data_IF_080307037956
#
_entry.id   IF_080307037956
#
_cell.length_a   1.000
_cell.length_b   1.000
_cell.length_c   1.000
_cell.angle_alpha   90.00
_cell.angle_beta   90.00
_cell.angle_gamma   90.00
#
_symmetry.space_group_name_H-M   'P 1'
#
loop_
_entity.id
_entity.type
_entity.pdbx_description
1 polymer ?
#
# COMPACT_ATOMS: atom_id res chain seq x y z
N UNK A 1 19.70 -2.86 -18.76
CA UNK A 1 19.01 -3.61 -17.90
C UNK A 1 20.23 -3.62 -16.44
N UNK A 2 18.92 -3.19 -15.47
CA UNK A 2 19.66 -2.93 -13.89
C UNK A 2 20.33 -3.84 -13.44
N UNK A 3 21.33 -3.60 -12.48
CA UNK A 3 22.35 -4.68 -11.96
C UNK A 3 22.18 -5.00 -10.54
N UNK A 4 22.63 -6.45 -10.18
CA UNK A 4 21.32 -6.88 -8.85
C UNK A 4 22.07 -5.85 -7.50
N UNK A 5 23.08 -5.57 -7.72
CA UNK A 5 23.32 -4.39 -6.55
C UNK A 5 22.60 -3.35 -6.29
N UNK A 6 21.90 -2.23 -7.40
CA UNK A 6 21.13 -1.46 -7.40
C UNK A 6 20.01 -1.93 -7.39
N UNK A 7 19.43 -3.08 -7.69
CA UNK A 7 18.12 -4.07 -7.05
C UNK A 7 18.09 -3.88 -6.03
N UNK A 8 19.03 -4.23 -5.06
CA UNK A 8 18.93 -4.51 -3.59
C UNK A 8 19.37 -3.22 -3.00
N UNK A 9 19.93 -2.33 -3.64
CA UNK A 9 20.15 -1.11 -2.85
C UNK A 9 18.55 -0.37 -2.93
N UNK A 10 17.93 -0.20 -4.02
CA UNK A 10 16.33 0.75 -3.90
C UNK A 10 15.14 -0.52 -2.81
N UNK A 11 15.64 -1.64 -3.08
CA UNK A 11 14.89 -2.52 -1.76
C UNK A 11 14.95 -2.37 -0.33
N UNK A 12 16.46 -1.63 -0.39
CA UNK A 12 16.77 -1.61 1.19
C UNK A 12 16.73 0.14 1.70
N UNK A 13 16.18 0.90 1.20
CA UNK A 13 15.36 2.35 1.65
C UNK A 13 14.23 1.45 1.65
N UNK A 14 13.59 2.09 3.22
CA UNK A 14 12.64 1.76 3.52
C UNK A 14 11.13 1.88 2.52
N UNK A 15 10.52 1.04 2.51
CA UNK A 15 8.94 0.35 1.45
C UNK A 15 8.14 1.47 2.29
N UNK A 16 7.87 2.43 2.03
CA UNK A 16 6.80 3.61 2.25
C UNK A 16 5.42 2.76 1.57
N UNK A 17 4.55 2.85 1.80
CA UNK A 17 3.64 2.09 1.06
C UNK A 17 2.09 3.14 1.62
N UNK A 18 1.47 3.87 0.68
CA UNK A 18 0.34 4.73 0.42
C UNK A 18 -0.74 4.23 0.06
N UNK A 19 -2.07 4.06 0.33
CA UNK A 19 -3.35 4.04 -0.41
C UNK A 19 -4.61 4.47 0.05
N UNK A 20 -5.51 4.50 -0.28
CA UNK A 20 -6.82 4.89 -0.06
C UNK A 20 -7.49 3.90 0.54
N UNK A 21 -7.85 4.61 2.06
CA UNK A 21 -8.37 3.61 2.96
C UNK A 21 -9.90 3.54 2.25
N UNK A 22 -10.53 2.40 2.23
CA UNK A 22 -12.22 1.73 2.10
C UNK A 22 -13.26 1.78 2.96
N UNK A 23 -12.59 0.87 3.73
CA UNK A 23 -13.30 -0.08 4.98
C UNK A 23 -12.15 -0.76 5.77
N UNK A 24 -12.13 0.03 7.14
CA UNK A 24 -12.24 -0.35 8.29
C UNK A 24 -11.75 -1.86 9.73
N UNK A 25 -12.91 -2.18 8.86
CA UNK A 25 -13.65 -3.80 9.63
C UNK A 25 -13.86 -4.78 8.56
N UNK A 26 -12.72 -5.18 7.09
CA UNK A 26 -13.08 -6.23 6.74
C UNK A 26 -13.52 -7.43 6.81
N UNK A 27 -13.25 -7.66 8.14
CA UNK A 27 -13.53 -9.49 7.94
C UNK A 27 -14.75 -9.49 9.55
N UNK A 28 -15.09 -8.13 9.71
CA UNK A 28 -15.85 -7.92 11.00
C UNK A 28 -15.55 -8.23 12.88
N UNK A 29 -14.02 -8.51 12.94
CA UNK A 29 -12.77 -8.79 13.72
C UNK A 29 -12.06 -6.92 13.96
N UNK A 30 -11.86 -6.13 13.13
CA UNK A 30 -10.96 -5.24 13.46
C UNK A 30 -9.50 -5.62 12.86
N UNK A 31 -9.49 -7.11 12.74
CA UNK A 31 -7.96 -7.55 11.90
C UNK A 31 -7.43 -7.22 10.92
N UNK A 32 -8.44 -7.05 9.78
CA UNK A 32 -8.03 -6.40 8.80
C UNK A 32 -8.84 -5.19 8.38
N UNK A 33 -8.10 -4.65 7.21
CA UNK A 33 -8.75 -3.37 6.60
C UNK A 33 -8.37 -3.40 4.99
N UNK A 34 -9.75 -3.02 4.56
CA UNK A 34 -9.32 -2.66 2.70
C UNK A 34 -9.12 -1.43 2.20
N UNK A 35 -8.16 -1.16 1.52
CA UNK A 35 -7.82 0.00 0.51
C UNK A 35 -7.37 -0.47 -0.76
N UNK A 36 -7.48 1.04 -1.52
CA UNK A 36 -7.40 1.17 -2.99
C UNK A 36 -5.90 1.00 -3.14
N UNK A 37 -5.19 0.32 -3.68
CA UNK A 37 -3.65 0.56 -3.63
C UNK A 37 -3.30 0.67 -5.04
N UNK A 38 -2.46 0.82 -5.33
CA UNK A 38 -1.25 0.70 -6.91
C UNK A 38 -0.17 -0.01 -6.43
N UNK A 39 -0.28 -0.99 -7.35
CA UNK A 39 1.35 -1.23 -7.49
C UNK A 39 1.61 -1.98 -5.93
N UNK A 40 0.80 -3.06 -5.83
CA UNK A 40 0.77 -3.79 -5.09
C UNK A 40 1.33 -4.91 -5.56
N UNK A 41 0.97 -5.47 -6.48
CA UNK A 41 1.96 -7.33 -6.73
C UNK A 41 3.06 -7.08 -7.54
N UNK A 42 3.56 -6.22 -8.49
CA UNK A 42 4.37 -5.91 -9.00
C UNK A 42 5.57 -5.24 -8.82
N UNK A 43 5.81 -3.90 -7.84
CA UNK A 43 6.54 -3.92 -7.65
C UNK A 43 7.23 -2.60 -7.94
N UNK A 44 6.13 -1.77 -9.48
CA UNK A 44 6.46 -0.54 -9.03
C UNK A 44 7.01 -0.75 -11.01
N UNK A 45 7.91 -1.78 -11.37
CA UNK A 45 8.67 -0.95 -12.35
C UNK A 45 8.71 -0.64 -13.58
N UNK A 46 7.01 -1.02 -14.01
CA UNK A 46 6.36 -0.85 -15.22
C UNK A 46 5.07 0.53 -14.86
N UNK A 47 5.27 0.46 -13.80
CA UNK A 47 4.35 1.88 -13.15
C UNK A 47 2.91 2.16 -14.08
N UNK A 48 2.11 0.47 -14.24
CA UNK A 48 1.17 0.47 -14.98
C UNK A 48 -0.40 -0.61 -13.95
N UNK A 49 0.15 -0.45 -12.67
CA UNK A 49 -1.30 -1.34 -12.26
C UNK A 49 -2.19 0.08 -12.08
N UNK A 50 -3.46 -0.43 -11.98
CA UNK A 50 -4.13 0.21 -12.00
C UNK A 50 -4.74 0.03 -11.23
N UNK A 51 -5.01 0.95 -9.77
CA UNK A 51 -5.30 1.17 -8.56
C UNK A 51 -6.71 -0.59 -8.38
N UNK A 52 -6.18 -1.16 -7.02
CA UNK A 52 -7.21 -2.02 -7.21
C UNK A 52 -7.87 -2.49 -5.34
N UNK A 53 -8.51 -3.26 -4.80
CA UNK A 53 -8.76 -3.42 -4.03
C UNK A 53 -7.55 -4.60 -3.43
N UNK A 54 -7.10 -4.02 -2.45
CA UNK A 54 -6.02 -5.03 -1.28
C UNK A 54 -6.64 -5.11 0.32
N UNK A 55 -6.98 -6.06 0.54
CA UNK A 55 -6.97 -6.59 1.73
C UNK A 55 -5.45 -6.76 2.71
N UNK A 56 -5.81 -5.97 3.69
CA UNK A 56 -4.80 -5.72 4.64
C UNK A 56 -4.86 -6.35 6.18
N UNK A 57 -3.60 -6.89 6.56
CA UNK A 57 -3.95 -7.19 7.96
C UNK A 57 -3.23 -5.71 9.22
N UNK A 58 -3.20 -5.25 10.24
CA UNK A 58 -3.15 -4.37 11.19
C UNK A 58 -2.06 -4.93 11.69
N UNK A 59 -0.52 -5.20 10.53
CA UNK A 59 0.20 -5.78 11.31
C UNK A 59 1.63 -4.78 11.26
N UNK A 60 1.64 -3.53 11.17
CA UNK A 60 3.18 -2.44 10.88
C UNK A 60 2.29 -1.30 11.55
N UNK A 61 3.00 -0.16 12.03
CA UNK A 61 2.69 0.90 12.31
C UNK A 61 2.43 2.04 11.24
N UNK A 62 1.27 2.29 11.27
CA UNK A 62 0.65 2.93 9.96
C UNK A 62 -0.40 4.43 10.63
N UNK A 63 -0.25 4.93 9.81
CA UNK A 63 -0.36 7.05 9.74
C UNK A 63 -1.80 6.92 9.09
N UNK A 64 -3.26 6.75 9.76
CA UNK A 64 -4.58 7.59 8.69
C UNK A 64 -4.63 8.95 8.97
N UNK A 65 -4.87 9.37 7.77
CA UNK A 65 -4.62 11.30 7.35
C UNK A 65 -6.25 11.22 6.86
N UNK A 66 -6.96 11.53 7.24
CA UNK A 66 -8.32 12.18 7.52
C UNK A 66 -8.50 13.46 6.83
N UNK A 67 -8.99 13.47 5.09
CA UNK A 67 -8.40 14.72 4.84
C UNK A 67 -10.02 15.81 5.39
N UNK A 68 -10.05 17.02 5.06
CA UNK A 68 -11.11 17.64 4.96
C UNK A 68 -11.99 17.66 4.45
N UNK A 69 -12.90 17.26 4.79
CA UNK A 69 -14.45 17.58 3.89
C UNK A 69 -14.85 18.39 3.74
N UNK A 70 -14.90 19.20 2.44
CA UNK A 70 -15.75 20.35 1.87
C UNK A 70 -17.69 19.81 2.70
N UNK A 71 -17.95 20.77 3.27
CA UNK A 71 -19.33 20.71 3.14
C UNK A 71 -20.11 21.19 2.15
#
# INVERSE_FOLDING_TARGET
MMNKQQSKLRDSIRKVRIGTFLNGDYDGKLMKFQSLDQNWNNGGWRKAEVAHKVVHNYENDMIFIRPFKKA
#
